data_IF_967998742868
#
_entry.id   IF_967998742868
#
_cell.length_a   1.000
_cell.length_b   1.000
_cell.length_c   1.000
_cell.angle_alpha   90.00
_cell.angle_beta   90.00
_cell.angle_gamma   90.00
#
_symmetry.space_group_name_H-M   'P 1'
#
loop_
_entity.id
_entity.type
_entity.pdbx_description
1 polymer ?
#
# COMPACT_ATOMS: atom_id res chain seq x y z
N UNK A 1 -0.66 -2.96 -37.27
CA UNK A 1 -0.11 -4.38 -37.48
C UNK A 1 0.42 -5.13 -36.59
N UNK A 2 0.06 -6.08 -36.26
CA UNK A 2 0.37 -7.01 -35.18
C UNK A 2 1.24 -8.14 -35.53
N UNK A 3 1.92 -8.06 -35.25
CA UNK A 3 3.61 -9.44 -35.03
C UNK A 3 3.45 -9.98 -34.53
N UNK A 4 2.55 -11.24 -34.77
CA UNK A 4 3.10 -12.71 -34.24
C UNK A 4 3.96 -13.14 -34.05
N UNK A 5 4.68 -13.49 -33.36
CA UNK A 5 5.91 -14.38 -32.91
C UNK A 5 5.97 -15.82 -32.59
N UNK A 6 6.07 -17.01 -33.17
CA UNK A 6 5.96 -18.28 -32.64
C UNK A 6 6.70 -18.62 -32.05
N UNK A 7 6.66 -19.13 -30.93
CA UNK A 7 8.21 -19.36 -30.51
C UNK A 7 7.94 -21.25 -30.20
N UNK A 8 8.71 -22.49 -30.88
CA UNK A 8 8.24 -23.64 -30.42
C UNK A 8 9.63 -24.19 -29.34
N UNK A 9 8.56 -24.64 -28.27
CA UNK A 9 9.81 -24.93 -27.78
C UNK A 9 9.35 -26.65 -27.76
N UNK A 10 11.00 -27.39 -27.94
CA UNK A 10 11.27 -28.46 -28.08
C UNK A 10 11.89 -28.59 -26.39
N UNK A 11 10.51 -29.34 -25.62
CA UNK A 11 11.15 -29.93 -24.58
C UNK A 11 11.71 -31.08 -24.44
N UNK A 12 13.36 -31.00 -24.88
CA UNK A 12 14.33 -31.92 -24.76
C UNK A 12 15.25 -32.16 -23.45
N UNK A 13 15.04 -32.46 -22.27
CA UNK A 13 16.08 -33.46 -21.30
C UNK A 13 14.79 -34.18 -20.51
N UNK A 14 15.01 -35.46 -21.24
CA UNK A 14 15.01 -36.86 -20.25
C UNK A 14 15.39 -38.30 -21.14
N UNK A 15 16.74 -37.96 -20.57
CA UNK A 15 17.80 -39.42 -20.90
C UNK A 15 16.98 -40.64 -19.67
N UNK A 16 16.27 -40.96 -19.86
CA UNK A 16 15.99 -42.74 -19.54
C UNK A 16 14.88 -43.28 -19.48
N UNK A 17 14.58 -44.77 -20.39
CA UNK A 17 13.90 -45.52 -20.14
C UNK A 17 12.14 -45.56 -20.11
N UNK A 18 11.57 -46.12 -21.23
CA UNK A 18 11.19 -47.14 -21.87
C UNK A 18 9.43 -46.73 -20.86
N UNK A 19 8.79 -46.29 -21.18
CA UNK A 19 7.25 -46.14 -21.51
C UNK A 19 6.80 -45.04 -22.20
N UNK A 20 5.95 -46.01 -23.51
CA UNK A 20 5.38 -45.70 -24.36
C UNK A 20 4.00 -44.36 -23.99
N UNK A 21 4.52 -43.08 -23.49
CA UNK A 21 3.66 -41.60 -23.30
C UNK A 21 3.83 -41.09 -24.68
N UNK A 22 2.86 -41.08 -25.29
CA UNK A 22 2.68 -39.87 -26.62
C UNK A 22 2.94 -38.74 -25.99
N UNK A 23 3.88 -38.00 -26.37
CA UNK A 23 4.80 -36.39 -25.74
C UNK A 23 3.29 -35.75 -26.19
N UNK A 24 2.58 -35.14 -25.79
CA UNK A 24 1.90 -34.00 -25.77
C UNK A 24 2.72 -32.76 -26.35
N UNK A 25 3.44 -32.33 -27.68
CA UNK A 25 3.92 -31.17 -28.00
C UNK A 25 2.70 -29.75 -27.57
N UNK A 26 3.40 -29.34 -26.42
CA UNK A 26 2.11 -27.94 -26.30
C UNK A 26 2.84 -27.15 -27.38
N UNK A 27 2.66 -26.53 -28.10
CA UNK A 27 2.90 -25.26 -29.13
C UNK A 27 2.53 -24.21 -28.07
N UNK A 28 3.04 -23.12 -27.52
CA UNK A 28 3.55 -21.97 -27.07
C UNK A 28 3.62 -21.32 -28.08
N UNK A 29 2.20 -20.02 -28.13
CA UNK A 29 1.62 -18.81 -28.65
C UNK A 29 2.21 -17.76 -28.57
N UNK A 30 2.91 -16.74 -29.05
CA UNK A 30 2.91 -15.33 -28.19
C UNK A 30 2.62 -14.57 -29.25
N UNK A 31 1.42 -13.57 -28.70
CA UNK A 31 1.21 -12.32 -29.14
C UNK A 31 1.36 -10.96 -28.76
N UNK A 32 1.98 -10.09 -29.60
CA UNK A 32 2.47 -9.27 -29.33
C UNK A 32 0.96 -8.01 -29.16
N UNK A 33 0.72 -7.49 -28.03
CA UNK A 33 -0.41 -6.48 -27.61
C UNK A 33 0.55 -5.01 -27.25
N UNK A 34 -0.48 -4.27 -27.75
CA UNK A 34 0.04 -2.89 -27.39
C UNK A 34 -0.82 -2.85 -26.10
N UNK A 35 -1.92 -3.47 -25.99
CA UNK A 35 -2.46 -3.00 -24.39
C UNK A 35 -1.47 -3.24 -23.26
N UNK A 36 -1.12 -2.34 -22.42
CA UNK A 36 -0.60 -3.11 -20.79
C UNK A 36 -1.64 -4.39 -20.41
N UNK A 37 -0.90 -5.17 -19.56
CA UNK A 37 -1.94 -6.07 -18.68
C UNK A 37 -2.23 -5.32 -17.56
N UNK A 38 -3.45 -5.67 -17.62
CA UNK A 38 -3.78 -4.91 -15.78
C UNK A 38 -3.10 -5.85 -14.90
N UNK A 39 -2.42 -4.82 -13.97
CA UNK A 39 -1.51 -5.16 -12.70
C UNK A 39 -2.20 -5.40 -12.20
N UNK A 40 -2.15 -6.67 -10.92
CA UNK A 40 -2.64 -6.60 -9.73
C UNK A 40 -1.73 -6.11 -8.66
N UNK A 41 -1.47 -5.17 -8.11
CA UNK A 41 -0.72 -4.97 -6.63
C UNK A 41 -1.26 -4.12 -5.75
N UNK A 42 -0.26 -4.26 -5.13
CA UNK A 42 -0.65 -4.03 -3.01
C UNK A 42 -1.15 -2.52 -3.33
N UNK A 43 -1.70 -1.78 -2.37
CA UNK A 43 -2.65 -0.70 -2.44
C UNK A 43 -2.04 -0.23 -0.91
N UNK A 44 -1.21 0.90 -1.90
CA UNK A 44 -0.19 1.23 0.06
C UNK A 44 -1.14 3.09 0.01
N UNK A 45 -1.23 3.66 1.41
CA UNK A 45 -1.60 5.31 1.67
C UNK A 45 -0.22 5.86 2.12
N UNK A 46 0.78 6.51 1.78
CA UNK A 46 1.34 6.82 1.77
C UNK A 46 1.10 8.34 2.93
N UNK A 47 1.96 8.09 3.84
CA UNK A 47 1.83 9.64 5.09
C UNK A 47 2.89 10.78 4.89
N UNK A 48 2.53 11.79 5.11
CA UNK A 48 3.97 12.84 5.00
C UNK A 48 3.21 14.07 5.73
N UNK A 49 4.37 14.37 6.59
CA UNK A 49 4.53 15.96 7.39
C UNK A 49 3.96 17.03 6.51
N UNK A 50 3.06 17.84 6.87
CA UNK A 50 2.66 19.32 6.25
C UNK A 50 3.73 20.17 6.79
N UNK A 51 3.44 21.48 5.68
CA UNK A 51 4.19 22.52 5.75
C UNK A 51 3.30 23.77 7.13
N UNK A 52 2.71 22.97 7.96
CA UNK A 52 2.03 23.50 8.98
C UNK A 52 2.84 24.45 10.11
N UNK A 53 3.88 25.16 9.94
CA UNK A 53 4.44 25.67 11.10
C UNK A 53 3.29 26.62 11.42
N UNK A 54 2.72 26.26 12.60
CA UNK A 54 1.73 27.21 13.48
C UNK A 54 2.94 28.35 13.53
N UNK A 55 2.16 29.37 12.92
CA UNK A 55 2.96 31.01 13.02
C UNK A 55 2.71 31.72 14.41
N UNK A 56 2.22 30.65 15.61
CA UNK A 56 2.14 30.85 17.01
C UNK A 56 3.50 31.04 17.88
N UNK A 57 3.58 32.26 18.33
CA UNK A 57 4.74 32.21 19.71
C UNK A 57 4.19 31.11 21.13
N UNK A 58 3.53 30.26 20.88
CA UNK A 58 2.51 29.27 21.78
C UNK A 58 3.64 28.10 21.95
N UNK A 59 3.91 28.37 23.15
CA UNK A 59 5.30 27.39 23.82
C UNK A 59 4.93 26.24 23.32
N UNK A 60 5.95 25.44 22.21
CA UNK A 60 6.95 24.08 22.54
C UNK A 60 6.34 22.47 22.78
N UNK A 61 5.18 22.45 21.46
CA UNK A 61 4.65 21.34 20.68
C UNK A 61 4.05 21.86 19.25
N UNK A 62 5.09 21.63 18.18
CA UNK A 62 4.96 22.22 17.13
C UNK A 62 4.14 20.80 16.67
N UNK A 63 3.09 20.45 16.63
CA UNK A 63 2.22 19.99 15.95
C UNK A 63 1.91 19.89 14.45
N UNK A 64 2.67 19.04 13.26
CA UNK A 64 2.91 19.15 12.36
C UNK A 64 1.65 18.59 12.06
N UNK A 65 0.63 18.85 11.00
CA UNK A 65 -0.38 18.03 10.43
C UNK A 65 -0.08 17.32 9.09
N UNK A 66 -0.66 15.82 9.24
CA UNK A 66 -0.29 14.65 8.41
C UNK A 66 -0.84 15.03 6.81
N UNK A 67 -0.52 14.71 5.65
CA UNK A 67 -1.21 14.08 4.68
C UNK A 67 -0.61 13.09 3.90
N UNK A 68 -1.68 12.21 3.52
CA UNK A 68 -1.76 11.20 3.11
C UNK A 68 -2.22 10.79 1.35
N UNK A 69 -2.30 10.31 1.15
CA UNK A 69 -2.40 9.59 -0.61
C UNK A 69 -2.23 8.05 -0.96
N UNK A 70 -3.00 7.76 -2.06
CA UNK A 70 -3.26 6.32 -2.27
C UNK A 70 -1.73 5.78 -3.19
N UNK A 71 -1.24 5.13 -3.32
CA UNK A 71 -0.18 5.06 -3.84
C UNK A 71 -0.05 3.03 -4.04
N UNK A 72 0.46 2.93 -5.48
CA UNK A 72 0.03 1.36 -6.31
C UNK A 72 1.22 1.73 -7.16
N UNK A 73 2.16 2.38 -7.15
CA UNK A 73 3.47 2.10 -8.06
C UNK A 73 4.73 2.13 -6.96
N UNK A 74 4.40 1.23 -6.28
CA UNK A 74 5.49 0.74 -4.89
C UNK A 74 5.67 -0.78 -5.34
N UNK A 75 7.33 -0.83 -5.49
CA UNK A 75 7.86 -1.84 -5.66
C UNK A 75 9.34 -2.31 -4.75
N UNK A 76 9.70 -3.11 -4.25
CA UNK A 76 11.14 -3.43 -3.18
C UNK A 76 11.94 -3.97 -4.36
N UNK A 77 13.21 -2.96 -4.73
CA UNK A 77 14.12 -3.32 -5.55
C UNK A 77 15.21 -4.23 -5.07
N UNK A 78 15.66 -3.89 -4.09
CA UNK A 78 16.94 -4.39 -3.30
C UNK A 78 16.47 -4.87 -1.57
N UNK A 79 17.00 -6.06 -1.31
CA UNK A 79 16.71 -6.82 -0.45
C UNK A 79 18.07 -6.50 1.09
N UNK A 80 19.61 -6.59 0.08
CA UNK A 80 20.49 -6.17 0.81
C UNK A 80 21.46 -5.65 0.01
N UNK A 81 22.24 -4.83 0.33
CA UNK A 81 22.74 -4.64 2.40
C UNK A 81 21.71 -3.76 2.57
N UNK A 82 20.98 -2.69 1.64
CA UNK A 82 19.91 -2.26 2.01
C UNK A 82 18.17 -2.72 1.86
N UNK A 83 17.35 -2.94 2.33
CA UNK A 83 15.85 -2.93 1.64
C UNK A 83 16.08 -1.33 1.25
N UNK A 84 15.81 -1.44 -0.46
CA UNK A 84 14.95 -0.82 -0.74
C UNK A 84 13.80 -0.70 -1.83
N UNK A 85 12.88 0.17 -2.11
CA UNK A 85 12.01 0.56 -2.52
C UNK A 85 12.13 1.48 -3.88
N UNK A 86 11.56 1.50 -4.54
CA UNK A 86 11.00 2.28 -6.14
C UNK A 86 9.51 2.50 -5.70
N UNK A 87 9.37 4.00 -5.86
CA UNK A 87 8.15 4.13 -5.53
C UNK A 87 7.92 5.82 -6.89
N UNK A 88 6.56 5.64 -7.17
CA UNK A 88 5.67 6.32 -8.48
C UNK A 88 5.52 7.62 -7.74
N UNK A 89 5.59 8.30 -7.50
CA UNK A 89 5.07 10.18 -7.34
C UNK A 89 4.11 10.33 -8.47
N UNK A 90 3.13 10.94 -8.20
CA UNK A 90 2.25 12.19 -9.01
C UNK A 90 2.44 13.19 -9.14
N UNK A 91 3.22 13.64 -9.67
CA UNK A 91 3.81 15.06 -9.92
C UNK A 91 2.62 16.62 -9.46
N UNK A 92 1.89 16.17 -9.35
CA UNK A 92 0.69 16.92 -8.66
C UNK A 92 0.24 16.96 -7.53
N UNK A 93 0.98 16.35 -6.71
CA UNK A 93 0.45 15.57 -5.23
C UNK A 93 1.06 16.86 -4.18
N UNK A 94 0.66 17.04 -3.19
CA UNK A 94 0.99 17.03 -2.05
C UNK A 94 1.90 16.65 -1.12
N UNK A 95 1.77 15.59 -1.39
CA UNK A 95 2.64 14.00 -0.82
C UNK A 95 3.33 14.08 -1.43
N UNK A 96 3.77 14.33 -2.71
CA UNK A 96 5.21 14.33 -3.61
C UNK A 96 6.23 15.37 -2.97
N UNK A 97 4.85 16.60 -3.09
CA UNK A 97 6.13 17.89 -2.20
C UNK A 97 6.51 17.68 -1.31
N UNK A 98 5.79 17.19 -0.23
CA UNK A 98 5.58 17.27 1.18
C UNK A 98 7.01 15.95 1.28
N UNK A 99 6.79 14.90 0.61
CA UNK A 99 8.12 13.93 0.71
C UNK A 99 9.46 14.18 -0.02
N UNK A 100 9.66 15.46 -1.01
CA UNK A 100 10.89 15.80 -1.62
C UNK A 100 11.55 16.65 -0.86
N UNK A 101 10.37 17.60 0.16
CA UNK A 101 10.84 18.00 1.24
C UNK A 101 11.49 17.77 2.67
N UNK A 102 10.72 16.28 3.13
CA UNK A 102 11.09 16.11 4.46
C UNK A 102 11.92 14.67 3.83
N UNK A 103 12.02 14.21 2.68
CA UNK A 103 12.89 13.16 3.03
C UNK A 103 12.62 12.11 3.35
N UNK A 104 11.54 12.10 3.70
CA UNK A 104 10.48 10.58 4.86
C UNK A 104 9.47 10.49 4.67
N UNK A 105 8.83 9.53 4.53
CA UNK A 105 7.51 9.39 5.07
C UNK A 105 7.20 7.58 5.41
N UNK A 106 5.89 7.48 5.90
CA UNK A 106 5.40 6.13 6.28
C UNK A 106 4.53 5.66 4.90
N UNK A 107 4.97 4.74 4.49
CA UNK A 107 4.15 3.77 3.78
C UNK A 107 3.23 2.64 4.57
N UNK A 108 1.87 2.39 4.43
CA UNK A 108 0.59 1.97 4.89
C UNK A 108 0.13 0.93 4.13
N UNK A 109 0.84 -0.23 4.37
CA UNK A 109 -0.12 -1.36 3.62
C UNK A 109 -1.48 -1.78 4.03
N UNK A 110 -3.20 -1.41 2.94
CA UNK A 110 -4.09 -1.29 3.32
C UNK A 110 -4.41 -2.68 3.33
N UNK A 111 -5.03 -3.04 4.70
CA UNK A 111 -5.94 -3.95 4.65
C UNK A 111 -7.02 -4.67 3.71
N UNK A 112 -7.61 -5.51 3.45
CA UNK A 112 -8.79 -6.15 2.56
C UNK A 112 -9.81 -6.68 3.62
N UNK A 113 -10.09 -5.71 4.64
CA UNK A 113 -11.15 -6.17 5.96
C UNK A 113 -12.50 -5.78 5.48
N UNK A 114 -13.20 -6.97 4.90
CA UNK A 114 -14.70 -6.62 4.75
C UNK A 114 -15.27 -6.33 5.56
N UNK A 115 -14.97 -6.42 6.68
CA UNK A 115 -15.81 -6.18 7.88
C UNK A 115 -15.82 -4.70 8.42
N UNK A 116 -14.79 -3.92 8.10
CA UNK A 116 -14.32 -2.82 8.06
C UNK A 116 -14.67 -1.69 6.85
N UNK A 117 -15.74 -0.98 6.94
CA UNK A 117 -16.32 -0.57 5.93
C UNK A 117 -15.01 0.77 6.12
N UNK A 118 -14.59 1.03 6.47
CA UNK A 118 -12.99 1.63 6.68
C UNK A 118 -12.76 2.17 5.16
N UNK A 119 -12.10 0.78 4.14
CA UNK A 119 -11.31 1.13 3.18
C UNK A 119 -12.29 2.08 2.10
N UNK A 120 -13.56 2.23 1.86
CA UNK A 120 -14.31 2.66 1.08
C UNK A 120 -13.87 4.41 1.03
N UNK A 121 -14.27 4.30 2.65
CA UNK A 121 -14.10 5.84 3.22
C UNK A 121 -12.39 6.64 2.84
N UNK A 122 -11.65 5.50 3.32
CA UNK A 122 -10.46 6.15 2.84
C UNK A 122 -9.79 6.18 1.66
N UNK A 123 -10.61 5.57 0.40
CA UNK A 123 -10.07 5.68 -0.82
C UNK A 123 -10.60 6.32 -1.67
N UNK A 124 -11.76 7.12 -0.96
CA UNK A 124 -12.83 8.18 -1.32
C UNK A 124 -12.09 9.53 -0.94
N UNK A 125 -11.35 9.56 0.38
CA UNK A 125 -10.70 10.59 0.87
C UNK A 125 -9.63 10.93 -0.01
N UNK A 126 -9.03 9.39 0.46
CA UNK A 126 -7.15 9.56 -0.09
C UNK A 126 -6.50 9.58 -1.56
N UNK A 127 -7.63 8.67 -2.34
CA UNK A 127 -7.49 8.68 -4.07
C UNK A 127 -8.54 10.12 -4.66
N UNK A 128 -9.24 10.12 -4.08
CA UNK A 128 -10.77 11.19 -4.56
C UNK A 128 -10.52 12.59 -4.59
N UNK A 129 -9.53 13.15 -3.47
CA UNK A 129 -9.62 14.35 -2.95
C UNK A 129 -7.95 14.76 -3.13
N UNK A 130 -7.64 16.26 -2.93
CA UNK A 130 -6.16 16.67 -3.31
C UNK A 130 -6.36 17.57 -1.98
N UNK A 131 -4.95 16.86 -1.48
CA UNK A 131 -4.25 17.01 -0.36
C UNK A 131 -3.96 19.09 -0.35
N UNK A 132 -3.97 19.47 -1.31
CA UNK A 132 -4.16 21.39 -1.06
C UNK A 132 -5.84 21.73 -0.93
N UNK A 133 -6.80 21.08 -1.46
CA UNK A 133 -7.89 21.73 -1.17
C UNK A 133 -8.14 21.21 0.06
N UNK A 134 -8.32 20.22 0.79
CA UNK A 134 -8.60 19.64 1.99
C UNK A 134 -7.32 19.04 3.07
N UNK A 135 -7.50 19.66 3.93
CA UNK A 135 -6.86 18.51 5.47
C UNK A 135 -7.21 16.90 6.02
N UNK A 136 -7.14 16.72 5.21
CA UNK A 136 -7.27 14.73 4.81
C UNK A 136 -7.00 14.10 6.47
N UNK A 137 -5.88 14.97 7.20
CA UNK A 137 -6.25 14.30 8.39
C UNK A 137 -7.27 14.80 9.59
N UNK A 138 -7.80 15.64 9.26
CA UNK A 138 -9.26 16.35 9.83
C UNK A 138 -10.60 15.36 9.39
N UNK A 139 -10.60 15.37 8.34
CA UNK A 139 -11.82 14.43 7.32
C UNK A 139 -11.54 12.91 7.83
N UNK A 140 -10.69 12.89 7.74
CA UNK A 140 -10.90 11.14 8.51
C UNK A 140 -10.60 10.77 9.54
N UNK A 141 -10.68 11.65 10.41
CA UNK A 141 -10.36 11.82 11.97
C UNK A 141 -11.90 11.65 12.25
N UNK A 142 -12.80 12.71 11.53
CA UNK A 142 -14.29 12.94 11.66
C UNK A 142 -15.49 11.58 11.38
N UNK A 143 -14.56 11.21 10.10
CA UNK A 143 -14.97 10.31 9.46
C UNK A 143 -15.09 8.82 10.49
N UNK A 144 -13.60 8.63 11.33
CA UNK A 144 -13.80 7.78 12.29
C UNK A 144 -14.24 7.86 13.39
N UNK A 145 -14.54 9.32 13.85
CA UNK A 145 -15.36 9.50 15.17
C UNK A 145 -16.93 9.32 15.10
N UNK A 146 -17.71 9.45 13.49
CA UNK A 146 -18.91 9.53 13.61
C UNK A 146 -19.48 8.34 13.20
N UNK A 147 -18.25 6.96 12.94
CA UNK A 147 -19.01 5.05 12.36
C UNK A 147 -19.01 5.11 14.29
N UNK A 148 -20.08 5.11 14.32
CA UNK A 148 -21.27 4.10 15.46
C UNK A 148 -21.04 2.84 15.65
N UNK A 149 -19.70 2.45 14.50
CA UNK A 149 -19.28 1.10 14.83
C UNK A 149 -17.98 0.40 15.76
N UNK A 150 -18.44 0.82 16.91
CA UNK A 150 -17.10 -0.17 17.53
C UNK A 150 -15.82 0.51 17.55
N UNK A 151 -15.65 1.56 18.22
CA UNK A 151 -13.86 2.09 17.96
C UNK A 151 -12.99 1.37 17.23
N UNK A 152 -13.49 2.31 15.97
CA UNK A 152 -12.13 2.69 15.09
C UNK A 152 -11.11 3.50 15.48
N UNK A 153 -10.18 3.32 15.64
CA UNK A 153 -9.07 3.65 16.66
C UNK A 153 -8.54 5.10 15.49
N UNK A 154 -8.52 5.96 16.68
CA UNK A 154 -8.20 7.26 16.01
C UNK A 154 -6.53 6.76 15.07
N UNK A 155 -6.23 8.12 14.34
CA UNK A 155 -5.43 8.29 13.77
C UNK A 155 -3.78 8.24 14.95
N UNK A 156 -3.29 7.10 14.40
CA UNK A 156 -2.14 6.76 15.51
C UNK A 156 -0.66 7.20 14.82
N UNK A 157 -0.25 7.66 16.21
CA UNK A 157 1.33 8.10 16.76
C UNK A 157 2.22 6.37 16.67
N UNK A 158 2.82 6.65 15.79
CA UNK A 158 3.71 5.70 15.68
C UNK A 158 4.84 6.09 16.36
N UNK A 159 5.50 5.43 17.80
CA UNK A 159 6.06 5.49 18.32
C UNK A 159 7.98 5.02 17.89
N UNK A 160 8.85 5.71 17.39
CA UNK A 160 10.63 5.02 16.82
C UNK A 160 10.60 4.37 17.91
N UNK A 161 11.42 3.37 17.65
CA UNK A 161 12.19 2.49 18.68
C UNK A 161 13.58 2.86 19.39
N UNK A 162 14.06 3.60 18.06
CA UNK A 162 15.57 3.38 18.33
C UNK A 162 16.05 5.03 18.32
N UNK A 163 15.38 6.61 18.77
CA UNK A 163 16.11 7.55 18.39
C UNK A 163 15.58 8.47 19.96
N UNK A 164 16.52 8.54 20.51
CA UNK A 164 16.59 10.08 22.11
C UNK A 164 16.24 11.01 21.25
N UNK A 165 16.58 11.34 19.86
CA UNK A 165 15.58 12.65 19.48
C UNK A 165 14.22 12.63 19.00
N UNK A 166 13.69 13.22 19.53
CA UNK A 166 12.03 14.26 18.93
C UNK A 166 11.54 14.04 17.77
N UNK A 167 12.18 13.23 16.74
CA UNK A 167 11.41 13.04 15.39
C UNK A 167 10.25 12.72 15.15
N UNK A 168 9.44 13.75 14.49
CA UNK A 168 8.07 14.19 14.52
C UNK A 168 7.71 13.39 13.16
N UNK A 169 7.24 12.05 13.55
CA UNK A 169 6.27 11.07 12.44
C UNK A 169 4.75 11.40 12.14
N UNK A 170 4.78 11.43 10.80
CA UNK A 170 3.30 11.41 10.34
C UNK A 170 2.72 10.23 11.18
N UNK A 171 1.02 11.19 11.09
CA UNK A 171 0.06 10.00 12.04
C UNK A 171 -0.35 9.20 11.19
N UNK A 172 -0.40 8.05 11.45
CA UNK A 172 -1.03 6.79 10.50
C UNK A 172 -2.24 6.43 11.02
N UNK A 173 -3.11 5.51 9.56
CA UNK A 173 -4.19 5.10 9.18
C UNK A 173 -3.78 3.60 10.72
N UNK A 174 -5.12 3.50 11.45
CA UNK A 174 -5.32 2.22 12.04
C UNK A 174 -5.85 1.21 10.83
N UNK A 175 -5.32 -0.24 11.48
CA UNK A 175 -5.82 -1.58 10.76
C UNK A 175 -5.22 -1.88 9.53
N UNK A 176 -4.21 -0.78 9.09
CA UNK A 176 -3.24 -1.16 7.95
C UNK A 176 -2.67 -2.96 8.45
N UNK A 177 -1.84 -3.57 7.75
CA UNK A 177 -1.14 -4.83 7.68
C UNK A 177 0.16 -4.35 8.19
N UNK A 178 1.06 -3.22 7.76
CA UNK A 178 2.42 -3.07 7.81
C UNK A 178 2.36 -1.50 7.29
N UNK A 179 3.51 -1.24 7.93
CA UNK A 179 3.94 0.25 8.31
C UNK A 179 5.54 0.24 7.81
N UNK A 180 5.98 0.85 6.67
CA UNK A 180 7.65 1.06 6.51
C UNK A 180 7.73 2.25 6.17
N UNK A 181 8.86 3.27 7.32
CA UNK A 181 9.11 4.03 7.81
C UNK A 181 10.16 4.26 6.14
N UNK A 182 10.32 5.23 5.02
CA UNK A 182 10.98 5.12 4.29
C UNK A 182 11.96 6.71 4.17
N UNK A 183 12.81 6.55 3.90
CA UNK A 183 13.76 7.82 3.44
C UNK A 183 14.04 8.03 1.80
N UNK A 184 14.26 8.93 1.43
CA UNK A 184 14.94 8.78 -0.03
C UNK A 184 16.57 8.78 -0.46
N UNK A 185 16.95 7.77 -0.93
CA UNK A 185 18.45 7.65 -1.31
C UNK A 185 18.85 8.46 -2.11
N UNK A 186 19.47 9.45 -1.55
CA UNK A 186 20.53 10.49 -2.47
C UNK A 186 19.27 11.54 -2.65
N UNK A 187 19.81 12.64 -3.67
CA UNK A 187 18.57 13.80 -3.70
C UNK A 187 18.21 13.57 -5.41
N UNK A 188 18.49 12.83 -6.12
CA UNK A 188 17.57 13.06 -7.55
C UNK A 188 16.49 11.96 -7.22
N UNK A 189 15.90 12.74 -8.59
CA UNK A 189 14.65 12.04 -8.98
C UNK A 189 14.68 11.84 -10.35
N UNK A 190 14.29 10.48 -10.71
CA UNK A 190 14.79 9.78 -12.21
C UNK A 190 13.39 10.09 -12.59
N UNK A 191 13.25 11.51 -13.27
CA UNK A 191 12.76 12.06 -14.38
C UNK A 191 12.40 11.24 -15.62
N UNK A 192 11.26 10.73 -16.11
CA UNK A 192 11.57 10.46 -17.26
C UNK A 192 10.79 11.79 -18.70
N UNK A 193 11.88 11.82 -19.13
CA UNK A 193 11.32 13.36 -20.56
C UNK A 193 11.25 12.26 -21.76
N UNK A 194 10.21 12.15 -22.30
CA UNK A 194 9.89 11.69 -23.40
C UNK A 194 9.59 12.86 -24.63
N UNK A 195 11.01 13.08 -25.45
CA UNK A 195 11.31 14.15 -26.33
C UNK A 195 10.41 12.91 -27.48
N UNK A 196 9.30 14.27 -27.48
CA UNK A 196 8.50 13.30 -28.80
C UNK A 196 9.34 14.17 -30.07
N UNK A 197 9.30 13.58 -31.33
CA UNK A 197 10.13 13.74 -32.27
C UNK A 197 9.57 15.08 -32.83
N UNK A 198 8.37 15.46 -32.51
CA UNK A 198 7.88 17.01 -33.03
C UNK A 198 8.67 18.02 -32.02
N UNK A 199 9.36 17.60 -30.97
CA UNK A 199 9.97 18.25 -30.22
C UNK A 199 9.53 19.48 -28.84
N UNK A 200 8.05 18.52 -29.43
CA UNK A 200 7.44 18.79 -27.77
C UNK A 200 7.71 18.16 -26.27
N UNK A 201 8.46 18.78 -25.40
CA UNK A 201 8.55 17.72 -23.86
C UNK A 201 7.42 17.85 -23.65
N UNK A 202 6.51 16.24 -23.77
CA UNK A 202 5.86 15.68 -22.72
C UNK A 202 6.51 15.38 -21.49
N UNK A 203 6.36 15.76 -20.53
CA UNK A 203 6.80 15.99 -19.43
C UNK A 203 5.84 14.43 -18.88
N UNK A 204 6.51 13.32 -18.24
CA UNK A 204 5.85 12.20 -17.71
C UNK A 204 4.93 12.68 -16.21
N UNK A 205 4.03 11.84 -16.08
CA UNK A 205 2.78 12.76 -15.04
C UNK A 205 3.61 12.09 -13.79
N UNK A 206 4.45 11.29 -13.57
CA UNK A 206 5.27 10.59 -12.04
C UNK A 206 6.47 10.43 -12.17
N UNK A 207 7.06 10.98 -11.22
CA UNK A 207 8.30 10.78 -10.71
C UNK A 207 9.02 9.88 -10.31
N UNK A 208 9.94 9.13 -10.03
CA UNK A 208 10.63 7.81 -9.74
C UNK A 208 11.33 8.20 -8.86
N UNK A 209 11.01 8.07 -7.29
CA UNK A 209 12.47 8.01 -6.00
C UNK A 209 12.61 6.38 -5.62
N UNK A 210 13.99 6.46 -5.45
CA UNK A 210 14.64 5.42 -4.59
C UNK A 210 14.72 5.50 -3.25
N UNK A 211 13.82 4.46 -2.53
CA UNK A 211 13.76 4.61 -0.91
C UNK A 211 14.56 3.52 -0.43
N UNK A 212 14.73 4.18 1.09
CA UNK A 212 15.67 2.85 1.75
C UNK A 212 14.52 2.87 2.79
N UNK A 213 14.34 1.65 3.13
CA UNK A 213 13.52 1.29 4.34
C UNK A 213 14.07 1.55 5.62
N UNK A 214 14.38 1.99 6.73
CA UNK A 214 14.26 2.48 7.81
C UNK A 214 14.10 2.01 9.21
N UNK A 215 12.65 1.79 9.30
CA UNK A 215 11.75 0.93 10.20
C UNK A 215 10.38 0.41 9.78
N UNK A 216 10.12 -0.50 10.56
CA UNK A 216 9.01 -1.21 9.72
C UNK A 216 8.35 -2.01 11.21
N UNK A 217 6.69 -1.75 11.03
CA UNK A 217 5.72 -2.44 11.76
C UNK A 217 4.75 -3.48 11.16
N UNK A 218 4.05 -4.21 11.91
CA UNK A 218 3.46 -5.25 11.75
C UNK A 218 2.12 -5.18 12.71
N UNK A 219 1.36 -5.06 12.15
CA UNK A 219 -0.11 -5.42 12.95
C UNK A 219 -0.19 -6.74 13.25
N UNK A 220 -0.62 -7.38 14.29
CA UNK A 220 -0.90 -8.60 14.72
C UNK A 220 -2.60 -8.52 15.56
N UNK A 221 -3.60 -8.88 14.76
CA UNK A 221 -4.63 -9.30 15.38
C UNK A 221 -4.82 -10.03 16.46
N UNK A 222 -4.92 -9.94 17.46
CA UNK A 222 -4.87 -10.84 18.47
C UNK A 222 -6.87 -11.19 18.93
N UNK A 223 -6.97 -12.24 17.87
CA UNK A 223 -8.46 -12.53 18.03
C UNK A 223 -8.38 -13.21 19.53
N UNK A 224 -8.90 -12.90 20.61
CA UNK A 224 -9.54 -13.11 21.57
C UNK A 224 -11.21 -14.06 21.50
N UNK A 225 -10.90 -15.02 20.82
CA UNK A 225 -12.02 -15.71 21.17
C UNK A 225 -12.68 -15.96 22.43
N UNK A 226 -13.71 -15.29 23.00
CA UNK A 226 -14.38 -15.50 23.84
C UNK A 226 -15.06 -16.36 23.29
N UNK A 227 -15.20 -17.50 23.49
CA UNK A 227 -15.81 -18.96 23.93
C UNK A 227 -17.18 -18.30 24.89
N UNK A 228 -18.05 -18.15 25.10
CA UNK A 228 -18.72 -17.74 26.06
C UNK A 228 -19.51 -19.48 25.82
N UNK A 229 -19.14 -20.41 26.79
CA UNK A 229 -19.99 -21.16 27.00
C UNK A 229 -20.00 -21.42 28.55
N UNK A 230 -21.50 -20.45 28.62
CA UNK A 230 -21.90 -20.91 29.82
C UNK A 230 -22.64 -22.41 30.03
N UNK A 231 -21.61 -23.54 30.59
CA UNK A 231 -21.99 -24.98 30.85
C UNK A 231 -20.78 -25.02 32.68
N UNK A 232 -21.40 -24.99 33.24
CA UNK A 232 -20.99 -25.33 34.76
C UNK A 232 -20.66 -27.01 34.50
N UNK A 233 -19.77 -27.47 33.88
CA UNK A 233 -19.04 -29.44 33.92
C UNK A 233 -17.49 -28.81 34.69
N UNK A 234 -17.67 -29.43 35.43
CA UNK A 234 -16.91 -29.92 36.52
C UNK A 234 -15.32 -30.55 36.21
N UNK A 235 -14.65 -30.27 34.69
CA UNK A 235 -13.43 -31.35 34.32
C UNK A 235 -12.15 -30.95 34.53
N UNK A 236 -12.08 -32.43 35.48
CA UNK A 236 -10.54 -32.26 35.87
C UNK A 236 -9.70 -32.20 35.04
N UNK A 237 -8.76 -31.63 35.14
CA UNK A 237 -7.75 -30.89 34.25
C UNK A 237 -6.79 -32.03 33.84
N UNK A 238 -6.21 -32.65 32.69
CA UNK A 238 -5.28 -32.57 32.06
C UNK A 238 -4.47 -32.23 31.89
N UNK A 239 -2.74 -31.83 31.97
CA UNK A 239 -2.02 -30.87 31.53
C UNK A 239 -1.65 -31.45 30.46
N UNK A 240 -1.30 -30.65 29.22
CA UNK A 240 -0.25 -31.07 28.32
C UNK A 240 0.01 -30.70 26.96
N UNK A 241 -0.85 -30.07 26.20
CA UNK A 241 -0.97 -29.80 24.74
C UNK A 241 -0.81 -28.01 24.39
N UNK A 242 -0.39 -27.86 24.09
CA UNK A 242 0.28 -26.13 23.48
C UNK A 242 -0.97 -26.19 22.58
N UNK A 243 -1.54 -25.34 22.66
CA UNK A 243 -3.00 -24.87 21.43
C UNK A 243 -2.34 -23.90 20.63
N UNK A 244 -1.91 -24.82 19.71
CA UNK A 244 -1.69 -23.60 18.44
C UNK A 244 -3.38 -22.92 17.61
N UNK A 245 -2.48 -21.48 18.51
CA UNK A 245 -3.33 -20.57 18.26
C UNK A 245 -3.22 -20.50 16.10
N UNK A 246 -4.24 -20.76 15.59
CA UNK A 246 -3.97 -20.37 14.13
C UNK A 246 -4.07 -18.78 13.87
N UNK A 247 -2.88 -18.34 13.89
CA UNK A 247 -2.47 -16.87 13.19
C UNK A 247 -3.59 -16.75 12.40
N UNK A 248 -4.71 -15.93 11.78
CA UNK A 248 -5.47 -15.79 10.86
C UNK A 248 -4.80 -14.60 10.47
N UNK A 249 -4.07 -14.81 8.82
CA UNK A 249 -2.95 -13.22 8.05
C UNK A 249 -4.06 -12.50 7.68
N UNK A 250 -3.76 -11.41 7.95
CA UNK A 250 -4.98 -10.23 7.73
C UNK A 250 -4.36 -10.48 5.52
N UNK A 251 -5.97 -10.04 5.14
CA UNK A 251 -5.10 -10.07 3.51
C UNK A 251 -4.93 -8.40 3.16
N UNK A 252 -3.99 -7.94 2.38
CA UNK A 252 -4.15 -6.94 2.10
C UNK A 252 -4.88 -6.79 0.69
N UNK A 253 -4.89 -5.39 0.70
CA UNK A 253 -5.72 -4.58 -0.04
C UNK A 253 -5.06 -4.48 -1.33
N UNK A 254 -6.01 -5.27 -2.78
CA UNK A 254 -5.14 -5.37 -4.17
C UNK A 254 -5.47 -4.21 -5.26
N UNK A 255 -5.08 -3.92 -6.04
CA UNK A 255 -5.63 -3.45 -7.14
C UNK A 255 -6.97 -4.00 -7.78
N UNK A 256 -6.49 -5.32 -7.70
CA UNK A 256 -7.73 -5.90 -8.52
C UNK A 256 -8.87 -6.22 -7.25
N UNK A 257 -8.78 -6.25 -6.34
CA UNK A 257 -9.85 -5.97 -5.20
C UNK A 257 -10.50 -4.89 -5.13
N UNK A 258 -9.90 -3.54 -5.37
CA UNK A 258 -10.56 -2.29 -5.72
C UNK A 258 -11.77 -2.48 -6.72
N UNK A 259 -10.66 -3.05 -8.16
CA UNK A 259 -12.01 -3.06 -8.88
C UNK A 259 -12.80 -3.66 -9.01
N UNK A 260 -12.99 -4.80 -8.41
CA UNK A 260 -14.25 -6.11 -7.88
C UNK A 260 -15.21 -5.45 -7.16
N UNK A 261 -14.66 -4.39 -6.44
CA UNK A 261 -15.46 -3.74 -5.48
C UNK A 261 -16.14 -2.50 -6.15
N UNK A 262 -16.02 -2.06 -7.18
CA UNK A 262 -16.21 -1.16 -8.27
C UNK A 262 -15.38 0.24 -7.59
N UNK A 263 -14.49 0.41 -6.90
CA UNK A 263 -14.30 1.77 -6.51
C UNK A 263 -13.04 2.68 -7.04
N UNK A 264 -12.13 1.61 -8.05
CA UNK A 264 -11.83 1.94 -9.47
C UNK A 264 -11.93 1.60 -10.88
N UNK A 265 -12.00 1.95 -11.80
CA UNK A 265 -11.63 1.64 -13.27
C UNK A 265 -10.53 0.34 -13.52
N UNK A 266 -11.12 0.31 -14.51
CA UNK A 266 -9.61 -0.91 -14.88
C UNK A 266 -8.48 -0.16 -15.10
N UNK A 267 -8.69 1.18 -15.35
CA UNK A 267 -7.67 2.00 -15.55
C UNK A 267 -7.34 2.60 -13.87
N UNK A 268 -7.54 2.22 -13.03
CA UNK A 268 -7.02 2.76 -11.97
C UNK A 268 -7.68 4.31 -11.31
N UNK A 269 -8.70 4.66 -12.03
CA UNK A 269 -9.02 5.84 -11.24
C UNK A 269 -10.22 5.56 -10.91
N UNK A 270 -10.18 6.59 -9.87
CA UNK A 270 -11.44 6.63 -8.13
C UNK A 270 -12.81 6.19 -9.50
N UNK A 271 -13.87 5.34 -9.28
CA UNK A 271 -14.74 5.46 -10.07
C UNK A 271 -15.96 6.40 -9.77
N UNK A 272 -16.57 7.03 -10.81
CA UNK A 272 -17.48 8.34 -10.32
C UNK A 272 -18.93 7.67 -9.35
N UNK A 273 -19.67 6.16 -9.50
CA UNK A 273 -20.08 5.92 -8.91
C UNK A 273 -19.73 5.53 -7.30
N UNK A 274 -18.73 5.03 -6.92
CA UNK A 274 -18.10 5.00 -5.39
C UNK A 274 -18.44 6.77 -4.61
N UNK A 275 -18.34 7.73 -5.52
CA UNK A 275 -18.76 9.21 -4.92
C UNK A 275 -20.17 9.10 -4.37
N UNK A 276 -21.56 8.79 -4.81
CA UNK A 276 -22.75 9.00 -4.88
C UNK A 276 -23.71 8.17 -3.14
N UNK A 277 -22.77 7.82 -2.42
CA UNK A 277 -23.48 7.79 -1.15
C UNK A 277 -22.59 8.56 -0.39
#
# INVERSE_FOLDING_TARGET
MSTVMVVVLVEGLSTSSTSSNTKKSTTIIYSSTDIPPLVDVPVWSMATLNNDASNENTTRTTTRTTNMNIITYVTPISIRPNRLYAVGLFKKTLSRENFLREKTCILQLLCDDEEQNHISCVVKVLGGQSGYDIQKQNVLQESFNNNDHGSIDELQDLTSSVSSSEEILPKVLPGCVQYLKLSLVGNEIIEYDNANEDGEEESSSHDIVICKVDEMWTTTSTSTSSSSVDDEEEVVELEGAPKKQQQKQQKYLSTGRLRELGIITEQGRIAITATAE
#
